data_IF_378657449162
#
_entry.id   IF_378657449162
#
_cell.length_a   1.000
_cell.length_b   1.000
_cell.length_c   1.000
_cell.angle_alpha   90.00
_cell.angle_beta   90.00
_cell.angle_gamma   90.00
#
_symmetry.space_group_name_H-M   'P 1'
#
loop_
_entity.id
_entity.type
_entity.pdbx_description
1 polymer ?
#
# COMPACT_ATOMS: atom_id res chain seq x y z
N UNK A 1 38.21 -31.26 -28.48
CA UNK A 1 36.71 -30.70 -28.71
C UNK A 1 36.76 -29.96 -27.60
N UNK A 2 35.91 -28.98 -27.71
CA UNK A 2 35.82 -27.60 -26.69
C UNK A 2 34.02 -28.03 -26.29
N UNK A 3 33.45 -28.48 -24.68
CA UNK A 3 32.40 -27.20 -24.75
C UNK A 3 32.52 -27.31 -23.12
N UNK A 4 32.96 -26.24 -22.48
CA UNK A 4 32.84 -25.45 -21.41
C UNK A 4 31.50 -25.62 -20.88
N UNK A 5 30.85 -26.50 -19.77
CA UNK A 5 30.15 -26.76 -18.88
C UNK A 5 29.95 -25.94 -17.50
N UNK A 6 29.92 -24.65 -17.98
CA UNK A 6 29.85 -23.58 -16.77
C UNK A 6 28.79 -24.51 -15.61
N UNK A 7 29.11 -24.19 -14.66
CA UNK A 7 27.77 -24.61 -13.47
C UNK A 7 26.83 -23.76 -13.96
N UNK A 8 25.78 -23.90 -12.55
CA UNK A 8 24.63 -23.19 -12.91
C UNK A 8 24.28 -21.80 -12.40
N UNK A 9 24.12 -20.85 -12.90
CA UNK A 9 24.02 -19.14 -12.43
C UNK A 9 23.57 -19.35 -11.32
N UNK A 10 24.24 -18.79 -10.21
CA UNK A 10 23.69 -18.33 -8.44
C UNK A 10 22.43 -17.53 -8.48
N UNK A 11 21.48 -18.25 -7.93
CA UNK A 11 19.95 -17.82 -8.07
C UNK A 11 20.39 -16.51 -7.12
N UNK A 12 19.61 -15.98 -8.26
CA UNK A 12 19.67 -14.01 -8.38
C UNK A 12 19.45 -14.07 -6.91
N UNK A 13 19.67 -13.08 -6.55
CA UNK A 13 19.02 -12.61 -5.01
C UNK A 13 17.71 -12.13 -5.17
N UNK A 14 16.73 -12.88 -4.42
CA UNK A 14 15.54 -12.81 -4.39
C UNK A 14 15.57 -11.19 -3.80
N UNK A 15 15.96 -9.87 -4.16
CA UNK A 15 15.13 -8.98 -4.02
C UNK A 15 13.88 -8.64 -3.96
N UNK A 16 13.34 -9.81 -3.06
CA UNK A 16 11.83 -9.61 -2.70
C UNK A 16 12.14 -8.32 -1.48
N UNK A 17 12.15 -7.18 -2.41
CA UNK A 17 12.44 -5.56 -1.28
C UNK A 17 11.30 -5.62 -0.67
N UNK A 18 11.36 -6.52 0.66
CA UNK A 18 10.96 -6.43 1.79
C UNK A 18 9.79 -5.32 1.74
N UNK A 19 8.75 -5.01 1.81
CA UNK A 19 8.07 -3.70 1.81
C UNK A 19 8.27 -3.53 3.38
N UNK A 20 9.68 -3.41 4.05
CA UNK A 20 9.07 -3.14 5.52
C UNK A 20 10.40 -1.91 5.34
N UNK A 21 9.50 -0.84 5.27
CA UNK A 21 10.19 0.38 5.47
C UNK A 21 9.28 1.75 5.55
N UNK A 22 7.99 1.60 4.37
CA UNK A 22 7.08 3.05 4.49
C UNK A 22 6.10 3.06 5.80
N UNK A 23 6.79 3.20 6.81
CA UNK A 23 5.97 3.69 8.21
C UNK A 23 5.36 4.76 7.89
N UNK A 24 6.63 5.62 7.30
CA UNK A 24 6.91 6.95 6.87
C UNK A 24 6.08 8.08 5.72
N UNK A 25 4.67 7.46 5.71
CA UNK A 25 3.71 7.96 4.40
C UNK A 25 4.06 9.21 4.49
N UNK A 26 3.99 10.48 5.50
CA UNK A 26 4.34 12.06 5.75
C UNK A 26 5.78 12.59 4.49
N UNK A 27 7.08 11.53 4.42
CA UNK A 27 7.99 12.30 3.65
C UNK A 27 7.51 12.07 2.53
N UNK A 28 6.21 11.32 1.60
CA UNK A 28 5.90 11.54 0.49
C UNK A 28 4.48 11.96 0.48
N UNK A 29 3.81 12.18 1.63
CA UNK A 29 2.21 12.55 1.26
C UNK A 29 2.26 13.59 2.80
N UNK A 30 3.08 14.55 2.46
CA UNK A 30 3.06 15.76 3.68
C UNK A 30 1.54 15.92 3.81
N UNK A 31 1.10 16.03 2.77
CA UNK A 31 -0.59 16.87 3.26
C UNK A 31 -1.36 15.64 4.16
N UNK A 32 -2.36 16.42 5.29
CA UNK A 32 -3.42 15.81 6.18
C UNK A 32 -4.32 16.06 5.45
N UNK A 33 -5.03 14.79 4.49
CA UNK A 33 -6.90 15.02 4.26
C UNK A 33 -7.66 15.46 5.28
N UNK A 34 -8.18 16.52 5.31
CA UNK A 34 -9.44 17.00 6.06
C UNK A 34 -10.46 17.82 5.77
N UNK A 35 -11.64 17.10 6.17
CA UNK A 35 -12.58 17.62 5.70
C UNK A 35 -13.34 19.41 5.36
N UNK A 36 -12.52 20.25 6.63
CA UNK A 36 -12.97 21.70 6.26
C UNK A 36 -11.75 22.16 5.33
N UNK A 37 -10.80 21.76 5.00
CA UNK A 37 -9.69 21.77 3.88
C UNK A 37 -9.70 21.48 2.42
N UNK A 38 -9.91 22.42 1.65
CA UNK A 38 -10.51 22.13 -0.12
C UNK A 38 -8.78 21.06 -0.65
N UNK A 39 -8.86 20.09 0.03
CA UNK A 39 -7.26 19.54 0.04
C UNK A 39 -7.38 18.18 -0.64
N UNK A 40 -8.83 17.43 -0.89
CA UNK A 40 -8.94 16.27 -1.61
C UNK A 40 -8.44 16.06 -2.54
N UNK A 41 -8.13 17.12 -3.56
CA UNK A 41 -7.90 16.48 -5.07
C UNK A 41 -6.05 16.38 -4.74
N UNK A 42 -5.55 17.69 -4.35
CA UNK A 42 -4.15 17.75 -3.88
C UNK A 42 -3.55 16.29 -3.30
N UNK A 43 -4.39 15.70 -2.40
CA UNK A 43 -4.37 14.76 -1.83
C UNK A 43 -4.46 13.79 -2.19
N UNK A 44 -5.40 13.35 -3.22
CA UNK A 44 -5.49 12.06 -3.98
C UNK A 44 -4.92 12.09 -4.83
N UNK A 45 -4.30 13.02 -5.52
CA UNK A 45 -2.77 12.97 -6.77
C UNK A 45 -1.61 12.19 -5.48
N UNK A 46 -1.03 13.14 -4.86
CA UNK A 46 -0.08 12.75 -3.87
C UNK A 46 -0.05 11.06 -3.89
N UNK A 47 -1.44 11.06 -2.97
CA UNK A 47 -1.18 9.63 -2.23
C UNK A 47 -1.49 8.57 -3.31
N UNK A 48 -2.55 8.80 -4.72
CA UNK A 48 -2.02 8.21 -6.04
C UNK A 48 -0.92 8.19 -6.40
N UNK A 49 0.04 8.69 -6.52
CA UNK A 49 1.46 9.21 -7.01
C UNK A 49 2.47 7.98 -6.12
N UNK A 50 2.19 8.13 -4.79
CA UNK A 50 2.95 7.03 -3.81
C UNK A 50 2.18 5.64 -4.30
N UNK A 51 0.51 5.10 -4.19
CA UNK A 51 0.73 3.96 -4.30
C UNK A 51 1.43 3.46 -5.64
N UNK A 52 1.14 4.28 -7.01
CA UNK A 52 1.83 3.77 -8.00
C UNK A 52 3.36 3.47 -7.83
N UNK A 53 4.18 4.46 -7.37
CA UNK A 53 5.67 4.18 -6.94
C UNK A 53 6.24 2.96 -5.67
N UNK A 54 4.96 2.41 -5.07
CA UNK A 54 4.78 1.44 -4.62
C UNK A 54 4.65 0.13 -5.43
N UNK A 55 3.52 0.54 -6.54
CA UNK A 55 3.58 -1.16 -7.04
C UNK A 55 1.83 -1.51 -6.57
N UNK A 56 1.53 -0.63 -5.52
CA UNK A 56 0.24 -1.13 -5.00
C UNK A 56 -1.11 -0.23 -5.19
N UNK A 57 -0.91 0.36 -6.46
CA UNK A 57 -2.23 1.15 -7.01
C UNK A 57 -3.50 0.25 -7.74
N UNK A 58 -2.69 -1.06 -7.47
CA UNK A 58 -4.34 -1.94 -8.21
C UNK A 58 -4.78 -2.64 -7.24
N UNK A 59 -4.78 -2.15 -6.06
CA UNK A 59 -5.47 -2.59 -4.86
C UNK A 59 -6.15 -1.53 -4.46
N UNK A 60 -6.28 -0.42 -4.90
CA UNK A 60 -6.96 1.11 -4.99
C UNK A 60 -7.94 1.36 -6.35
N UNK A 61 -7.93 0.35 -7.24
CA UNK A 61 -8.46 0.06 -8.71
C UNK A 61 -9.06 -1.25 -9.00
N UNK A 62 -8.75 -2.15 -8.04
CA UNK A 62 -9.64 -3.28 -7.65
C UNK A 62 -8.58 -4.28 -9.09
N UNK A 63 -7.96 -3.72 -9.67
CA UNK A 63 -6.96 -4.54 -10.56
C UNK A 63 -5.99 -5.82 -9.67
N UNK A 64 -5.94 -5.43 -8.90
CA UNK A 64 -5.34 -6.75 -7.51
C UNK A 64 -5.89 -7.32 -7.24
N UNK A 65 -6.46 -8.83 -7.88
CA UNK A 65 -7.55 -9.54 -7.15
C UNK A 65 -6.91 -10.49 -5.96
N UNK A 66 -7.51 -10.68 -4.92
CA UNK A 66 -7.01 -11.90 -4.04
C UNK A 66 -7.15 -13.24 -4.46
N UNK A 67 -6.14 -13.82 -4.71
CA UNK A 67 -6.29 -15.32 -5.60
C UNK A 67 -5.58 -16.45 -4.33
N UNK A 68 -5.66 -17.55 -4.21
CA UNK A 68 -5.64 -18.49 -3.17
C UNK A 68 -4.49 -18.30 -3.20
N UNK A 69 -3.51 -18.30 -4.06
CA UNK A 69 -1.59 -18.41 -3.90
C UNK A 69 -1.34 -16.74 -3.36
N UNK A 70 -1.75 -15.65 -3.72
CA UNK A 70 -1.59 -14.47 -2.74
C UNK A 70 -2.46 -13.77 -1.63
N UNK A 71 -3.07 -14.61 -1.33
CA UNK A 71 -4.17 -14.09 -0.27
C UNK A 71 -3.43 -13.52 0.79
N UNK A 72 -2.10 -14.02 1.11
CA UNK A 72 -1.14 -13.32 2.47
C UNK A 72 -0.70 -11.87 2.23
N UNK A 73 -0.44 -11.92 1.04
CA UNK A 73 0.65 -10.57 0.62
C UNK A 73 -0.70 -9.76 0.11
N UNK A 74 -1.94 -9.80 -0.68
CA UNK A 74 -2.79 -9.18 -0.70
C UNK A 74 -3.29 -8.41 0.80
N UNK A 75 -3.36 -9.33 1.46
CA UNK A 75 -4.00 -8.91 2.78
C UNK A 75 -2.41 -7.97 3.76
N UNK A 76 -1.46 -8.12 3.32
CA UNK A 76 -0.37 -7.53 3.72
C UNK A 76 -0.63 -5.97 3.52
N UNK A 77 -0.65 -6.21 1.62
CA UNK A 77 -0.53 -4.80 0.98
C UNK A 77 -2.06 -3.75 1.47
N UNK A 78 -3.08 -4.42 1.48
CA UNK A 78 -3.82 -4.15 2.04
C UNK A 78 -3.92 -2.97 2.98
N UNK A 79 -3.46 -3.97 4.09
CA UNK A 79 -3.23 -3.28 5.92
C UNK A 79 -2.18 -2.23 5.33
N UNK A 80 -1.03 -2.15 4.84
CA UNK A 80 -0.11 -0.82 4.28
C UNK A 80 -0.67 0.30 3.69
N UNK A 81 -1.77 -0.43 2.71
CA UNK A 81 -2.34 0.92 2.00
C UNK A 81 -3.38 1.74 3.62
N UNK A 82 -3.95 0.66 4.29
CA UNK A 82 -5.09 1.28 5.36
C UNK A 82 -4.22 2.22 6.12
N UNK A 83 -3.07 1.63 6.54
CA UNK A 83 -1.91 2.32 7.62
C UNK A 83 -1.78 3.77 7.13
N UNK A 84 -1.12 3.76 5.84
CA UNK A 84 -1.04 5.04 5.00
C UNK A 84 -2.07 6.14 5.09
N UNK A 85 -3.19 5.48 4.70
CA UNK A 85 -4.55 6.18 4.76
C UNK A 85 -4.62 6.77 6.17
N UNK A 86 -4.65 6.62 7.32
CA UNK A 86 -4.96 6.62 8.50
C UNK A 86 -3.80 7.75 8.76
N UNK A 87 -2.59 7.74 8.72
CA UNK A 87 -1.22 8.71 8.67
C UNK A 87 -1.06 9.80 7.62
N UNK A 88 -2.59 10.20 6.90
CA UNK A 88 -2.24 11.31 5.69
C UNK A 88 -4.12 11.71 5.57
N UNK A 89 -4.54 11.47 7.05
CA UNK A 89 -6.22 12.10 6.95
C UNK A 89 -6.00 12.45 8.44
N UNK A 90 -6.77 13.49 9.11
CA UNK A 90 -7.14 14.31 9.92
C UNK A 90 -7.99 13.25 11.28
N UNK A 91 -7.79 13.01 12.60
CA UNK A 91 -8.17 12.79 13.50
C UNK A 91 -9.33 12.45 13.35
N UNK A 92 -10.59 13.71 13.15
CA UNK A 92 -11.89 13.68 13.37
C UNK A 92 -12.54 12.74 11.50
N UNK A 93 -11.25 12.74 10.58
CA UNK A 93 -11.77 11.76 9.62
C UNK A 93 -11.38 10.46 9.97
N UNK A 94 -10.17 10.06 10.47
CA UNK A 94 -9.91 8.95 11.06
C UNK A 94 -10.89 8.41 12.13
N UNK A 95 -11.63 8.97 12.91
CA UNK A 95 -12.68 8.88 13.72
C UNK A 95 -13.83 8.57 12.95
N UNK A 96 -13.83 8.77 11.77
CA UNK A 96 -15.28 8.82 10.78
C UNK A 96 -15.20 7.33 10.18
N UNK A 97 -14.46 7.51 9.31
CA UNK A 97 -13.66 5.70 8.40
C UNK A 97 -13.68 5.01 9.34
N UNK A 98 -12.96 4.79 10.56
CA UNK A 98 -12.36 3.65 11.45
C UNK A 98 -13.99 3.53 12.72
N UNK A 99 -15.00 4.01 12.21
CA UNK A 99 -16.39 3.69 12.91
C UNK A 99 -17.52 2.44 12.65
N UNK A 100 -16.56 2.01 11.56
CA UNK A 100 -17.65 1.20 11.00
C UNK A 100 -17.30 -0.68 11.09
N UNK A 101 -17.38 -0.69 12.90
CA UNK A 101 -17.44 -2.18 13.31
C UNK A 101 -18.31 -1.73 14.24
N UNK A 102 -19.11 -1.68 14.73
CA UNK A 102 -20.20 -1.81 15.75
C UNK A 102 -21.28 -2.20 14.34
N UNK A 103 -21.12 -3.60 14.87
CA UNK A 103 -22.12 -4.51 14.73
C UNK A 103 -23.36 -4.44 16.04
N UNK A 104 -23.96 -3.63 15.26
CA UNK A 104 -25.35 -3.63 16.46
C UNK A 104 -26.17 -5.03 16.49
N UNK A 105 -25.77 -6.16 17.07
CA UNK A 105 -25.84 -7.65 17.42
C UNK A 105 -27.57 -7.23 17.50
N UNK A 106 -28.73 -7.11 17.20
CA UNK A 106 -29.89 -7.43 17.68
C UNK A 106 -30.08 -8.67 17.68
#
# INVERSE_FOLDING_TARGET
MAVNDNPPPPPLPANMEKPFGVTNIKSHVPLVLDLDQLNYDAWCELFTSHCHSFGVHGLLDGTFVSTSDNASDWKKLDSLVKVWIYGTISTPLLQTVLKKNVEAKD
#
